data_IF_102020760884
#
_entry.id   IF_102020760884
#
_cell.length_a   1.000
_cell.length_b   1.000
_cell.length_c   1.000
_cell.angle_alpha   90.00
_cell.angle_beta   90.00
_cell.angle_gamma   90.00
#
_symmetry.space_group_name_H-M   'P 1'
#
loop_
_entity.id
_entity.type
_entity.pdbx_description
1 polymer ?
#
# COMPACT_ATOMS: atom_id res chain seq x y z
N UNK A 1 9.70 -78.34 -95.44
CA UNK A 1 9.86 -78.17 -94.11
C UNK A 1 10.12 -75.75 -94.87
N UNK A 2 9.40 -75.60 -94.93
CA UNK A 2 9.93 -74.39 -95.44
C UNK A 2 10.23 -73.19 -93.80
N UNK A 3 11.91 -73.11 -93.91
CA UNK A 3 11.71 -72.08 -92.97
C UNK A 3 11.18 -70.44 -93.54
N UNK A 4 10.55 -69.98 -92.71
CA UNK A 4 10.06 -68.83 -92.60
C UNK A 4 11.21 -67.50 -92.15
N UNK A 5 11.83 -67.23 -93.21
CA UNK A 5 12.93 -66.51 -92.90
C UNK A 5 12.49 -65.22 -92.39
N UNK A 6 12.26 -65.01 -91.56
CA UNK A 6 11.55 -63.67 -90.97
C UNK A 6 12.15 -62.35 -91.46
N UNK A 7 11.89 -61.87 -92.31
CA UNK A 7 12.79 -60.88 -93.13
C UNK A 7 12.71 -59.55 -92.49
N UNK A 8 12.22 -59.80 -91.13
CA UNK A 8 11.52 -57.98 -90.72
C UNK A 8 12.99 -57.65 -90.30
N UNK A 9 13.02 -56.55 -90.87
CA UNK A 9 14.76 -55.80 -90.72
C UNK A 9 14.95 -55.38 -89.01
N UNK A 10 16.22 -55.51 -88.50
CA UNK A 10 15.91 -55.99 -87.19
C UNK A 10 16.27 -54.60 -87.04
N UNK A 11 16.31 -53.50 -87.68
CA UNK A 11 16.22 -51.75 -87.21
C UNK A 11 14.80 -51.38 -86.61
N UNK A 12 13.93 -51.78 -87.44
CA UNK A 12 12.35 -51.65 -86.56
C UNK A 12 12.29 -53.03 -85.11
N UNK A 13 12.81 -53.10 -85.26
CA UNK A 13 12.92 -54.36 -83.99
C UNK A 13 13.77 -53.71 -82.41
N UNK A 14 14.58 -53.14 -82.56
CA UNK A 14 15.13 -51.90 -81.95
C UNK A 14 14.83 -50.98 -81.40
N UNK A 15 14.35 -50.06 -82.63
CA UNK A 15 13.50 -48.89 -81.96
C UNK A 15 12.38 -49.01 -81.28
N UNK A 16 11.15 -50.40 -81.74
CA UNK A 16 10.61 -50.77 -80.86
C UNK A 16 10.69 -51.18 -79.54
N UNK A 17 11.87 -51.69 -79.31
CA UNK A 17 12.49 -51.89 -77.84
C UNK A 17 12.75 -50.32 -77.26
N UNK A 18 13.25 -49.60 -77.66
CA UNK A 18 14.13 -48.21 -77.08
C UNK A 18 12.77 -47.63 -76.73
N UNK A 19 11.53 -47.99 -77.56
CA UNK A 19 10.49 -47.02 -77.05
C UNK A 19 9.37 -47.69 -76.17
N UNK A 20 9.78 -48.89 -75.83
CA UNK A 20 9.00 -49.75 -75.28
C UNK A 20 9.66 -49.06 -73.44
N UNK A 21 11.20 -49.30 -73.47
CA UNK A 21 11.93 -49.17 -72.09
C UNK A 21 11.83 -47.44 -71.81
N UNK A 22 11.84 -46.68 -72.50
CA UNK A 22 11.38 -44.96 -72.37
C UNK A 22 9.97 -45.25 -72.00
N UNK A 23 8.82 -45.77 -72.51
CA UNK A 23 7.70 -45.77 -71.67
C UNK A 23 7.78 -45.94 -70.77
N UNK A 24 8.47 -47.35 -70.51
CA UNK A 24 8.72 -47.90 -68.78
C UNK A 24 9.43 -47.01 -67.77
N UNK A 25 10.54 -46.32 -68.36
CA UNK A 25 10.99 -45.31 -67.29
C UNK A 25 10.47 -43.99 -66.96
N UNK A 26 10.02 -43.43 -68.38
CA UNK A 26 8.25 -42.04 -67.85
C UNK A 26 7.47 -42.66 -67.04
N UNK A 27 6.68 -44.37 -66.84
CA UNK A 27 6.12 -44.49 -66.20
C UNK A 27 6.17 -44.83 -64.85
N UNK A 28 7.50 -44.96 -64.54
CA UNK A 28 8.17 -45.27 -63.45
C UNK A 28 8.38 -43.82 -62.79
N UNK A 29 9.06 -42.95 -63.16
CA UNK A 29 9.16 -41.60 -62.79
C UNK A 29 8.16 -40.49 -62.50
N UNK A 30 6.75 -40.94 -63.26
CA UNK A 30 5.61 -40.68 -63.08
C UNK A 30 5.09 -41.19 -61.74
N UNK A 31 5.23 -42.40 -61.80
CA UNK A 31 4.73 -42.90 -60.38
C UNK A 31 5.70 -42.87 -59.26
N UNK A 32 6.93 -42.43 -58.58
CA UNK A 32 7.69 -41.95 -58.37
C UNK A 32 7.07 -40.33 -57.68
N UNK A 33 6.85 -39.48 -58.85
CA UNK A 33 6.41 -38.17 -58.48
C UNK A 33 5.39 -38.16 -58.11
N UNK A 34 4.04 -39.44 -58.51
CA UNK A 34 3.01 -39.13 -57.65
C UNK A 34 2.93 -39.67 -56.39
N UNK A 35 4.27 -40.11 -56.10
CA UNK A 35 3.82 -41.21 -54.91
C UNK A 35 4.88 -40.10 -53.35
N UNK A 36 5.85 -39.10 -53.84
CA UNK A 36 6.31 -38.11 -53.53
C UNK A 36 5.36 -37.27 -53.34
N UNK A 37 4.47 -36.50 -54.24
CA UNK A 37 3.48 -35.96 -54.33
C UNK A 37 2.27 -36.48 -52.74
N UNK A 38 1.65 -37.66 -53.46
CA UNK A 38 1.31 -37.83 -52.28
C UNK A 38 1.27 -37.97 -50.89
N UNK A 39 2.63 -38.24 -50.38
CA UNK A 39 3.25 -38.67 -49.30
C UNK A 39 3.28 -36.88 -48.85
N UNK A 40 3.52 -36.12 -49.02
CA UNK A 40 4.02 -34.63 -48.88
C UNK A 40 2.16 -34.02 -48.73
N UNK A 41 0.97 -34.18 -49.43
CA UNK A 41 0.10 -33.64 -49.42
C UNK A 41 -0.99 -35.10 -48.05
N UNK A 42 -0.40 -35.97 -47.79
CA UNK A 42 -0.96 -36.83 -46.37
C UNK A 42 -0.27 -36.01 -45.21
N UNK A 43 1.09 -35.47 -45.28
CA UNK A 43 1.79 -34.74 -44.46
C UNK A 43 1.35 -33.71 -43.66
N UNK A 44 0.89 -33.14 -44.40
CA UNK A 44 -0.23 -31.80 -44.26
C UNK A 44 -0.92 -31.87 -43.34
N UNK A 45 -2.14 -32.21 -43.20
CA UNK A 45 -2.93 -32.12 -41.70
C UNK A 45 -2.78 -32.36 -40.78
N UNK A 46 -1.23 -33.10 -40.57
CA UNK A 46 -0.85 -33.72 -39.12
C UNK A 46 -0.09 -31.89 -38.43
N UNK A 47 0.40 -31.30 -39.76
CA UNK A 47 1.13 -30.19 -38.79
C UNK A 47 0.18 -29.03 -38.46
N UNK A 48 -0.89 -29.11 -39.03
CA UNK A 48 -1.60 -27.71 -38.74
C UNK A 48 -2.39 -28.06 -37.57
N UNK A 49 -2.92 -29.13 -37.17
CA UNK A 49 -2.64 -29.80 -36.07
C UNK A 49 -2.19 -29.64 -34.40
N UNK A 50 -0.88 -29.56 -34.88
CA UNK A 50 0.06 -29.18 -33.91
C UNK A 50 -0.10 -28.07 -33.65
N UNK A 51 0.37 -27.36 -34.85
CA UNK A 51 0.09 -25.50 -34.44
C UNK A 51 -0.96 -25.17 -33.63
N UNK A 52 -2.39 -25.74 -34.04
CA UNK A 52 -3.74 -25.42 -33.18
C UNK A 52 -3.73 -25.41 -31.37
N UNK A 53 -2.51 -26.78 -31.31
CA UNK A 53 -2.74 -27.07 -30.25
C UNK A 53 -1.86 -26.74 -29.25
N UNK A 54 -0.67 -26.57 -29.71
CA UNK A 54 0.45 -25.32 -29.23
C UNK A 54 0.26 -24.16 -28.88
N UNK A 55 -0.99 -23.29 -30.06
CA UNK A 55 -1.73 -22.06 -29.91
C UNK A 55 -2.79 -22.47 -28.19
N UNK A 56 -3.32 -23.50 -28.42
CA UNK A 56 -4.25 -23.43 -27.20
C UNK A 56 -3.73 -23.91 -26.41
N UNK A 57 -2.93 -24.29 -25.81
CA UNK A 57 -1.72 -24.74 -24.81
C UNK A 57 -0.85 -23.49 -24.45
N UNK A 58 -1.10 -23.08 -25.24
CA UNK A 58 -0.16 -20.96 -24.97
C UNK A 58 -1.19 -20.27 -24.17
N UNK A 59 -2.61 -20.32 -24.98
CA UNK A 59 -3.53 -19.52 -24.34
C UNK A 59 -4.21 -20.12 -23.20
N UNK A 60 -4.36 -20.99 -22.98
CA UNK A 60 -4.22 -21.97 -21.69
C UNK A 60 -3.31 -21.10 -20.17
N UNK A 61 -1.96 -21.90 -20.57
CA UNK A 61 -1.29 -21.63 -19.80
C UNK A 61 -0.96 -19.70 -19.69
N UNK A 62 -1.53 -19.04 -20.29
CA UNK A 62 -1.51 -17.67 -19.88
C UNK A 62 -2.57 -17.28 -19.47
N UNK A 63 -3.84 -17.86 -19.28
CA UNK A 63 -4.92 -17.76 -18.49
C UNK A 63 -4.86 -17.82 -17.35
N UNK A 64 -3.98 -19.05 -17.18
CA UNK A 64 -3.51 -20.00 -15.53
C UNK A 64 -2.74 -18.28 -15.00
N UNK A 65 -1.77 -17.96 -15.54
CA UNK A 65 -0.77 -17.23 -15.29
C UNK A 65 -1.48 -15.73 -15.04
N UNK A 66 -2.50 -15.38 -15.71
CA UNK A 66 -3.05 -14.56 -15.66
C UNK A 66 -3.72 -14.83 -14.25
N UNK A 67 -4.44 -15.35 -14.03
CA UNK A 67 -5.39 -16.07 -12.93
C UNK A 67 -4.64 -15.89 -11.35
N UNK A 68 -2.96 -16.09 -11.59
CA UNK A 68 -2.24 -16.52 -10.12
C UNK A 68 -1.77 -15.42 -10.19
N UNK A 69 -1.32 -14.26 -11.02
CA UNK A 69 -1.23 -12.50 -11.22
C UNK A 69 -2.19 -12.13 -10.41
N UNK A 70 -3.60 -12.54 -10.80
CA UNK A 70 -4.42 -11.74 -10.22
C UNK A 70 -4.66 -12.15 -8.46
N UNK A 71 -4.66 -13.51 -8.62
CA UNK A 71 -4.86 -13.96 -6.95
C UNK A 71 -3.33 -13.48 -6.22
N UNK A 72 -2.21 -13.10 -6.51
CA UNK A 72 -0.84 -12.45 -5.61
C UNK A 72 -1.05 -11.54 -5.65
N UNK A 73 -1.58 -10.21 -6.33
CA UNK A 73 -2.55 -9.20 -6.52
C UNK A 73 -3.09 -8.82 -5.22
N UNK A 74 -4.40 -9.63 -4.95
CA UNK A 74 -5.27 -9.69 -3.94
C UNK A 74 -4.82 -10.26 -2.59
N UNK A 75 -3.65 -10.98 -2.59
CA UNK A 75 -3.37 -11.49 -1.35
C UNK A 75 -2.58 -9.89 -0.70
N UNK A 76 -1.59 -9.57 -1.68
CA UNK A 76 -0.82 -8.67 -1.25
C UNK A 76 -1.53 -7.57 -1.00
N UNK A 77 -2.80 -6.92 -1.55
CA UNK A 77 -3.64 -5.99 -0.81
C UNK A 77 -4.35 -6.19 0.30
N UNK A 78 -4.66 -7.32 0.34
CA UNK A 78 -4.97 -8.00 2.09
C UNK A 78 -4.16 -8.06 3.14
N UNK A 79 -2.58 -8.38 2.71
CA UNK A 79 -1.59 -7.70 3.61
C UNK A 79 -1.17 -6.41 4.30
N UNK A 80 -1.55 -5.51 3.07
CA UNK A 80 -1.11 -4.29 3.45
C UNK A 80 -2.79 -3.95 4.16
N UNK A 81 -3.47 -3.87 3.67
CA UNK A 81 -4.54 -3.54 4.79
C UNK A 81 -4.77 -4.10 6.06
N UNK A 82 -4.13 -5.66 6.09
CA UNK A 82 -4.23 -5.62 7.39
C UNK A 82 -2.70 -5.17 8.10
N UNK A 83 -1.89 -4.61 7.73
CA UNK A 83 -0.87 -4.07 8.62
C UNK A 83 -0.91 -2.68 8.55
N UNK A 84 -2.16 -2.03 7.82
CA UNK A 84 -2.58 -0.59 7.91
C UNK A 84 -3.07 -0.92 9.28
N UNK A 85 -4.11 -1.53 9.82
CA UNK A 85 -5.11 -1.85 10.72
C UNK A 85 -3.74 -2.03 11.78
N UNK A 86 -3.43 -3.06 11.75
CA UNK A 86 -2.52 -3.13 13.02
C UNK A 86 -1.90 -1.93 13.09
N UNK A 87 -0.99 -0.86 12.24
CA UNK A 87 -0.20 -0.16 12.46
C UNK A 87 -1.22 1.14 13.36
N UNK A 88 -2.84 1.11 12.98
CA UNK A 88 -3.82 1.92 13.77
C UNK A 88 -4.05 1.44 14.71
N UNK A 89 -4.30 0.24 15.28
CA UNK A 89 -4.31 -0.02 16.22
C UNK A 89 -3.71 0.26 17.55
N UNK A 90 -2.46 -0.06 16.74
CA UNK A 90 -1.19 0.22 17.66
C UNK A 90 -1.07 1.44 18.26
N UNK A 91 -1.38 2.35 17.10
CA UNK A 91 -1.32 4.30 17.45
C UNK A 91 -2.37 3.87 18.06
N UNK A 92 -3.78 3.49 18.31
CA UNK A 92 -4.33 3.80 19.45
C UNK A 92 -4.07 3.32 20.78
N UNK A 93 -3.90 2.19 20.65
CA UNK A 93 -3.24 1.43 21.73
C UNK A 93 -1.99 1.98 22.65
N UNK A 94 -1.46 2.74 21.72
CA UNK A 94 -0.49 3.16 22.43
C UNK A 94 -1.00 4.71 22.71
N UNK A 95 -1.88 4.99 22.66
CA UNK A 95 -2.49 6.53 23.15
C UNK A 95 -2.34 6.22 24.91
N UNK A 96 -1.99 7.42 25.81
CA UNK A 96 -2.07 7.73 27.00
C UNK A 96 -3.24 7.33 27.71
N UNK A 97 -4.08 6.84 28.53
CA UNK A 97 -5.56 7.11 29.10
C UNK A 97 -5.26 7.90 29.76
N UNK A 98 -6.40 9.27 28.92
CA UNK A 98 -6.64 10.84 29.15
C UNK A 98 -7.51 10.69 30.37
N UNK A 99 -8.70 9.33 30.52
CA UNK A 99 -9.68 9.07 30.99
C UNK A 99 -9.33 10.06 32.48
N UNK A 100 -8.38 9.17 33.18
CA UNK A 100 -8.30 9.02 34.44
C UNK A 100 -7.50 10.80 34.88
N UNK A 101 -6.44 11.40 33.70
CA UNK A 101 -6.29 13.06 33.77
C UNK A 101 -7.76 13.68 33.80
N UNK A 102 -8.87 13.64 33.02
CA UNK A 102 -9.70 14.24 33.11
C UNK A 102 -10.47 14.14 34.25
N UNK A 103 -10.46 12.77 34.96
CA UNK A 103 -11.23 12.57 36.12
C UNK A 103 -10.16 13.09 37.49
N UNK A 104 -9.29 13.52 37.46
CA UNK A 104 -8.22 14.11 38.44
C UNK A 104 -8.62 15.80 38.21
N UNK A 105 -8.67 16.14 36.97
CA UNK A 105 -9.01 17.52 36.60
C UNK A 105 -10.42 18.08 37.10
N UNK A 106 -11.23 17.07 36.73
CA UNK A 106 -12.90 17.03 37.51
C UNK A 106 -13.13 17.19 39.08
N UNK A 107 -12.19 16.27 39.42
CA UNK A 107 -11.83 16.39 41.04
C UNK A 107 -11.40 17.40 41.90
N UNK A 108 -10.70 18.20 41.16
CA UNK A 108 -9.94 19.38 41.70
C UNK A 108 -10.77 20.78 40.92
N UNK A 109 -11.45 21.00 40.33
CA UNK A 109 -12.14 22.16 39.48
C UNK A 109 -13.42 22.37 40.70
N UNK A 110 -12.93 23.74 41.19
CA UNK A 110 -13.53 24.67 42.32
C UNK A 110 -15.09 24.73 41.52
N UNK A 111 -16.26 24.43 42.52
CA UNK A 111 -17.40 24.78 42.05
C UNK A 111 -17.94 25.98 41.22
N UNK A 112 -17.03 26.99 41.60
CA UNK A 112 -17.33 28.20 41.08
C UNK A 112 -16.41 28.79 39.67
N UNK A 113 -16.03 27.67 38.99
CA UNK A 113 -15.09 27.26 37.96
C UNK A 113 -16.04 26.77 37.22
N UNK A 114 -16.01 26.60 35.73
CA UNK A 114 -16.76 25.86 34.57
C UNK A 114 -15.49 25.35 33.81
N UNK A 115 -15.96 24.39 33.09
CA UNK A 115 -14.85 23.98 31.89
C UNK A 115 -15.67 23.90 30.46
N UNK A 116 -15.18 24.79 29.66
CA UNK A 116 -15.95 24.98 28.38
C UNK A 116 -15.48 24.25 27.40
N UNK A 117 -13.69 23.80 27.40
CA UNK A 117 -12.84 23.07 26.71
C UNK A 117 -11.78 22.51 26.87
N UNK A 118 -11.21 20.92 26.98
CA UNK A 118 -10.33 20.59 27.16
C UNK A 118 -9.80 19.97 26.08
N UNK A 119 -8.62 20.48 25.81
CA UNK A 119 -7.58 19.98 24.56
C UNK A 119 -6.35 19.45 24.90
N UNK A 120 -6.19 17.85 24.28
CA UNK A 120 -4.96 17.54 24.48
C UNK A 120 -4.13 17.40 23.33
N UNK A 121 -2.97 18.44 23.64
CA UNK A 121 -1.77 17.55 21.91
C UNK A 121 -0.81 17.96 22.15
N UNK A 122 -0.39 17.01 21.56
CA UNK A 122 1.19 17.08 21.29
C UNK A 122 2.18 17.67 21.34
N UNK A 123 3.39 17.73 22.68
CA UNK A 123 3.96 19.54 22.81
C UNK A 123 4.33 19.82 21.63
N UNK A 124 5.25 19.16 20.52
CA UNK A 124 5.81 19.37 19.80
C UNK A 124 4.87 19.40 18.71
N UNK A 125 3.75 18.97 18.54
CA UNK A 125 2.76 19.75 17.57
C UNK A 125 2.23 21.16 17.09
N UNK A 126 3.90 21.89 16.79
CA UNK A 126 3.84 23.28 16.76
C UNK A 126 2.53 23.72 15.76
N UNK A 127 1.71 24.57 16.04
CA UNK A 127 0.64 25.08 15.31
C UNK A 127 1.22 25.43 13.97
N UNK A 128 0.68 24.88 12.98
CA UNK A 128 0.94 25.45 11.27
C UNK A 128 1.11 26.74 11.62
N UNK A 129 2.04 27.46 10.86
CA UNK A 129 2.40 29.23 11.33
C UNK A 129 1.24 29.71 10.68
N UNK A 130 0.51 30.10 11.03
CA UNK A 130 -0.81 30.91 10.43
C UNK A 130 -0.30 32.54 10.33
N UNK A 131 0.84 32.60 9.94
CA UNK A 131 1.62 34.48 9.43
C UNK A 131 2.61 34.10 9.14
N UNK A 132 2.99 33.59 7.83
CA UNK A 132 4.09 33.94 7.08
C UNK A 132 3.59 34.34 5.59
N UNK A 133 2.71 35.40 5.41
CA UNK A 133 2.88 36.33 4.57
C UNK A 133 3.92 36.21 3.81
N UNK A 134 3.80 35.89 2.94
CA UNK A 134 4.64 36.29 1.49
C UNK A 134 6.03 36.38 1.61
N UNK A 135 7.09 35.71 1.21
CA UNK A 135 8.49 36.07 1.28
C UNK A 135 9.16 34.61 0.05
N UNK A 136 8.83 34.80 -1.03
CA UNK A 136 9.67 34.05 -1.94
C UNK A 136 11.11 34.05 -2.25
N UNK A 137 11.35 32.97 -1.16
CA UNK A 137 13.01 32.95 -0.97
C UNK A 137 13.11 31.71 -2.02
N UNK A 138 13.96 32.46 -3.32
CA UNK A 138 14.36 31.28 -4.25
C UNK A 138 15.14 30.23 -4.07
N UNK A 139 14.45 29.27 -4.69
CA UNK A 139 15.34 27.76 -3.61
C UNK A 139 15.99 27.16 -4.92
N UNK A 140 17.72 27.35 -5.16
CA UNK A 140 18.54 26.89 -5.96
C UNK A 140 18.57 25.25 -5.50
N UNK A 141 18.26 24.37 -6.78
CA UNK A 141 18.36 23.01 -6.03
C UNK A 141 19.75 22.70 -6.37
N UNK A 142 20.28 21.38 -5.07
CA UNK A 142 20.74 20.30 -5.47
C UNK A 142 21.59 19.67 -4.58
N UNK A 143 21.66 18.73 -4.51
CA UNK A 143 22.46 17.68 -3.58
C UNK A 143 21.70 16.33 -3.22
N UNK A 144 21.96 14.88 -4.38
CA UNK A 144 21.66 13.74 -3.91
C UNK A 144 22.33 13.27 -2.84
N UNK A 145 21.29 11.94 -1.97
CA UNK A 145 22.06 11.21 -0.58
C UNK A 145 22.84 11.80 0.27
N UNK A 146 21.50 11.87 1.28
CA UNK A 146 22.08 10.94 2.77
C UNK A 146 20.54 10.75 2.85
N UNK A 147 20.79 9.23 2.78
CA UNK A 147 19.40 8.64 3.30
C UNK A 147 20.12 8.46 4.87
N UNK A 148 18.95 9.68 5.35
CA UNK A 148 18.34 9.69 6.89
C UNK A 148 17.89 8.23 7.46
N UNK A 149 18.81 7.65 7.61
CA UNK A 149 17.75 6.13 8.43
C UNK A 149 16.99 7.04 9.35
N UNK A 150 16.02 6.63 9.40
CA UNK A 150 14.93 6.41 10.41
C UNK A 150 15.24 6.21 11.79
N UNK A 151 15.95 7.58 12.42
CA UNK A 151 16.16 7.12 14.53
C UNK A 151 14.89 7.17 14.49
N UNK A 152 14.37 5.34 14.91
CA UNK A 152 13.51 4.88 15.95
C UNK A 152 14.00 5.50 17.68
N UNK A 153 14.53 6.20 18.16
CA UNK A 153 14.90 6.68 19.02
C UNK A 153 12.89 7.12 19.39
N UNK A 154 12.64 6.64 19.87
CA UNK A 154 11.08 6.67 20.75
C UNK A 154 11.20 8.16 21.64
N UNK A 155 11.45 8.90 20.93
CA UNK A 155 11.03 10.18 22.20
C UNK A 155 10.15 10.22 22.90
N UNK A 156 10.23 10.38 23.53
CA UNK A 156 8.69 10.45 24.52
C UNK A 156 8.27 11.94 24.53
N UNK A 157 6.51 11.32 23.50
CA UNK A 157 6.08 12.47 22.99
C UNK A 157 5.55 13.15 24.30
N UNK A 158 5.95 14.45 24.38
CA UNK A 158 5.40 15.09 25.58
C UNK A 158 4.00 16.15 25.37
N UNK A 159 2.65 15.60 26.08
CA UNK A 159 1.53 15.94 25.87
C UNK A 159 1.27 17.25 26.36
N UNK A 160 0.61 18.00 25.83
CA UNK A 160 -0.01 19.46 26.43
C UNK A 160 -1.38 19.36 26.50
N UNK A 161 -1.65 20.18 27.63
CA UNK A 161 -3.13 19.53 28.20
C UNK A 161 -3.74 21.29 27.78
N UNK A 162 -4.35 21.86 27.12
CA UNK A 162 -5.03 22.96 27.06
C UNK A 162 -6.16 22.99 27.50
N UNK A 163 -6.21 23.68 28.82
CA UNK A 163 -7.68 24.03 29.42
C UNK A 163 -8.62 25.54 29.05
N UNK A 164 -9.37 25.83 28.78
CA UNK A 164 -10.31 26.61 28.78
C UNK A 164 -11.54 27.03 29.61
N UNK A 165 -12.00 27.80 30.52
CA UNK A 165 -13.26 28.04 31.29
C UNK A 165 -13.08 29.24 31.79
N UNK A 166 -14.77 29.43 32.85
CA UNK A 166 -14.84 30.38 33.01
C UNK A 166 -14.71 30.38 34.55
N UNK A 167 -14.88 31.29 35.22
CA UNK A 167 -14.83 31.22 36.45
C UNK A 167 -15.06 32.63 37.38
N UNK A 168 -16.47 32.56 38.40
CA UNK A 168 -16.58 33.78 39.45
C UNK A 168 -15.20 34.80 39.70
N UNK A 169 -14.41 34.59 39.39
CA UNK A 169 -13.55 35.66 40.20
C UNK A 169 -11.90 34.96 39.59
N UNK A 170 -11.02 35.98 39.70
CA UNK A 170 -9.30 35.23 38.90
C UNK A 170 -8.18 34.99 40.38
N UNK A 171 -9.01 34.89 41.54
CA UNK A 171 -8.94 34.75 42.56
C UNK A 171 -8.91 32.70 42.33
N UNK A 172 -10.24 32.45 42.30
CA UNK A 172 -10.56 30.65 41.50
C UNK A 172 -9.64 30.54 40.77
N UNK A 173 -9.45 31.19 39.68
CA UNK A 173 -8.39 30.48 38.53
C UNK A 173 -6.94 30.17 39.03
N UNK A 174 -6.36 31.24 40.31
CA UNK A 174 -5.20 30.83 40.53
C UNK A 174 -5.08 29.87 41.89
N UNK A 175 -5.93 29.33 41.93
CA UNK A 175 -6.70 28.68 42.85
C UNK A 175 -6.47 26.73 42.22
N UNK A 176 -7.45 26.98 41.17
CA UNK A 176 -7.12 25.98 40.38
C UNK A 176 -5.61 25.87 39.52
N UNK A 177 -4.94 26.54 39.20
CA UNK A 177 -3.65 26.51 38.41
C UNK A 177 -2.54 25.56 39.91
N UNK A 178 -2.82 26.34 40.84
CA UNK A 178 -2.17 25.44 41.98
C UNK A 178 -2.40 24.24 42.64
N UNK A 179 -3.81 23.94 42.59
CA UNK A 179 -4.17 23.02 42.95
C UNK A 179 -3.79 21.46 41.51
N UNK A 180 -3.73 22.15 40.32
CA UNK A 180 -3.56 21.13 39.58
C UNK A 180 -1.77 20.81 39.38
N UNK A 181 -0.98 21.89 39.76
CA UNK A 181 0.22 21.77 40.01
C UNK A 181 0.48 21.16 41.37
N UNK A 182 0.19 20.40 42.46
CA UNK A 182 0.09 19.81 43.39
C UNK A 182 -0.46 18.85 43.41
N UNK A 183 -1.42 18.61 42.05
CA UNK A 183 -1.86 16.84 41.71
C UNK A 183 -0.20 16.45 41.34
N UNK A 184 1.00 16.90 40.77
CA UNK A 184 2.20 16.47 40.16
C UNK A 184 1.60 15.35 38.57
N UNK A 185 0.60 15.62 38.37
CA UNK A 185 0.58 14.67 37.16
C UNK A 185 1.29 15.64 35.92
N UNK A 186 1.30 17.59 36.27
CA UNK A 186 1.82 18.12 35.11
C UNK A 186 3.27 18.27 35.51
N UNK A 187 4.19 18.66 34.91
CA UNK A 187 5.59 19.22 35.08
C UNK A 187 5.97 20.61 35.15
N UNK A 188 4.86 21.18 34.39
CA UNK A 188 4.43 22.71 34.76
C UNK A 188 2.77 23.16 34.01
N UNK A 189 2.17 23.96 34.83
CA UNK A 189 1.30 24.62 34.67
C UNK A 189 1.26 26.31 34.64
N UNK A 190 1.01 26.85 33.41
CA UNK A 190 0.51 27.99 32.99
C UNK A 190 -0.79 28.68 32.60
N UNK A 191 -0.97 29.61 33.02
CA UNK A 191 -2.22 30.82 32.54
C UNK A 191 -1.56 31.79 31.80
N UNK A 192 -1.89 30.93 30.46
CA UNK A 192 -1.40 31.88 29.45
C UNK A 192 -2.95 32.69 28.83
N UNK A 193 -3.57 33.16 29.41
CA UNK A 193 -4.47 34.10 29.44
C UNK A 193 -5.97 34.53 30.56
N UNK A 194 -5.97 36.07 30.97
CA UNK A 194 -7.12 35.81 31.62
C UNK A 194 -8.14 36.97 30.89
N UNK A 195 -9.56 36.85 30.85
CA UNK A 195 -9.95 38.20 30.44
C UNK A 195 -11.76 38.44 30.85
N UNK A 196 -11.99 39.23 31.22
CA UNK A 196 -13.40 39.54 32.02
C UNK A 196 -14.32 38.91 30.44
N UNK A 197 -15.56 38.18 31.14
CA UNK A 197 -16.13 38.06 30.34
C UNK A 197 -17.75 37.86 31.42
N UNK A 198 -19.16 38.35 30.96
CA UNK A 198 -20.27 38.47 31.13
C UNK A 198 -21.03 36.69 30.24
N UNK A 199 -21.53 36.28 31.65
CA UNK A 199 -22.21 35.05 31.49
C UNK A 199 -23.53 35.46 31.87
N UNK A 200 -24.78 35.59 31.07
CA UNK A 200 -25.92 36.13 31.70
C UNK A 200 -25.53 37.41 32.04
N UNK A 201 -25.94 37.58 33.43
CA UNK A 201 -26.06 38.79 34.34
C UNK A 201 -24.64 38.35 35.46
N UNK A 202 -24.06 37.53 35.20
CA UNK A 202 -22.73 37.37 36.12
C UNK A 202 -21.68 37.91 35.57
N UNK A 203 -20.77 39.01 36.26
CA UNK A 203 -19.53 39.21 36.13
C UNK A 203 -18.61 37.86 36.53
N UNK A 204 -18.00 36.85 35.12
CA UNK A 204 -16.96 36.14 35.22
C UNK A 204 -15.94 36.58 34.85
N UNK A 205 -14.49 35.13 35.09
CA UNK A 205 -13.28 35.70 34.45
C UNK A 205 -13.23 34.60 33.34
N UNK A 206 -13.12 34.42 32.65
CA UNK A 206 -12.64 33.62 30.95
C UNK A 206 -11.17 33.56 31.24
N UNK A 207 -10.95 31.95 31.58
CA UNK A 207 -8.96 31.62 31.46
C UNK A 207 -8.93 30.31 30.33
N UNK A 208 -7.75 30.81 30.39
CA UNK A 208 -6.87 29.82 29.69
C UNK A 208 -5.59 29.45 30.14
N UNK A 209 -5.75 28.04 30.56
CA UNK A 209 -4.43 27.11 31.58
C UNK A 209 -3.90 26.34 30.17
N UNK A 210 -2.59 26.13 30.50
CA UNK A 210 -1.66 24.59 29.46
C UNK A 210 -1.04 24.27 30.79
N UNK A 211 -1.12 22.51 30.72
CA UNK A 211 -0.32 22.05 31.23
C UNK A 211 0.90 21.71 30.46
N UNK A 212 1.91 21.24 30.98
CA UNK A 212 2.67 19.80 30.24
C UNK A 212 2.85 18.52 31.21
N UNK A 213 2.53 17.64 30.22
CA UNK A 213 2.65 16.35 30.88
C UNK A 213 3.73 15.57 31.64
N UNK A 214 4.01 15.15 32.61
CA UNK A 214 5.47 14.75 32.93
C UNK A 214 5.33 13.35 32.53
N UNK A 215 6.23 13.30 31.75
CA UNK A 215 6.45 11.72 30.80
C UNK A 215 6.56 10.31 32.20
N UNK A 216 7.15 11.12 33.43
CA UNK A 216 7.27 9.70 34.21
C UNK A 216 6.44 9.05 35.23
N UNK A 217 5.44 9.83 35.00
CA UNK A 217 3.98 9.39 36.10
C UNK A 217 3.15 8.38 35.30
N UNK A 218 3.00 8.44 34.19
CA UNK A 218 1.96 7.38 34.05
C UNK A 218 2.23 5.93 33.60
N UNK A 219 3.67 6.04 33.80
CA UNK A 219 3.72 4.57 33.55
C UNK A 219 3.73 3.21 34.48
N UNK A 220 2.69 3.51 35.99
CA UNK A 220 3.13 2.36 36.98
C UNK A 220 1.69 3.00 37.65
N UNK A 221 0.62 2.66 37.10
CA UNK A 221 -0.55 1.86 37.80
C UNK A 221 0.26 1.25 39.21
N UNK A 222 -0.38 1.82 40.60
CA UNK A 222 0.51 0.60 41.53
C UNK A 222 -0.64 -0.30 41.79
N UNK A 223 0.27 -1.53 41.12
CA UNK A 223 0.01 -2.98 41.45
C UNK A 223 -0.28 -2.88 43.10
N UNK A 224 -1.66 -3.10 42.93
CA UNK A 224 -1.78 -3.04 44.67
C UNK A 224 -1.87 -4.52 44.83
N UNK A 225 -0.73 -5.01 45.97
CA UNK A 225 -0.51 -5.82 46.33
C UNK A 225 -0.97 -6.34 47.38
N UNK A 226 -2.19 -7.39 47.31
CA UNK A 226 -2.73 -7.46 48.13
C UNK A 226 -2.30 -8.14 49.57
#
# INVERSE_FOLDING_TARGET
MKHAINLIPASILTTRARRSRLRLWIALDAAALAIAGFAWLSARPQADGLITRLQSEQLDAGARLAGEQAGLARTRAALDDALQREATARRIGARPDFSGLLLVVGERLDPRATLEQVLIAPANAQAPDSDSSGRPSARTPNGPGASQAPSYASEATEYQLLINGVAVSAGVVNRLVLELDETGYFSHVTLNSTGPRQVGDVHAVQFRITGTLGVGRFAVAPEDKP
#
